data_IF_062987199271
#
_entry.id   IF_062987199271
#
_cell.length_a   1.000
_cell.length_b   1.000
_cell.length_c   1.000
_cell.angle_alpha   90.00
_cell.angle_beta   90.00
_cell.angle_gamma   90.00
#
_symmetry.space_group_name_H-M   'P 1'
#
loop_
_entity.id
_entity.type
_entity.pdbx_description
1 polymer ?
#
# COMPACT_ATOMS: atom_id res chain seq x y z
N UNK A 1 -20.28 -11.77 -4.29
CA UNK A 1 -20.80 -10.74 -5.02
C UNK A 1 -19.85 -9.54 -4.63
N UNK A 2 -19.42 -10.00 -3.37
CA UNK A 2 -18.01 -8.97 -3.00
C UNK A 2 -16.69 -9.34 -3.45
N UNK A 3 -16.50 -10.55 -4.18
CA UNK A 3 -14.82 -10.46 -4.63
C UNK A 3 -14.58 -10.15 -5.86
N UNK A 4 -15.66 -9.90 -6.76
CA UNK A 4 -15.74 -8.58 -8.05
C UNK A 4 -15.55 -7.08 -7.39
N UNK A 5 -16.13 -6.71 -6.00
CA UNK A 5 -16.38 -5.33 -5.76
C UNK A 5 -14.75 -5.10 -5.29
N UNK A 6 -14.08 -6.13 -4.66
CA UNK A 6 -12.67 -5.93 -3.95
C UNK A 6 -11.80 -6.30 -4.99
N UNK A 7 -12.13 -6.74 -6.26
CA UNK A 7 -11.01 -6.63 -7.23
C UNK A 7 -11.34 -5.18 -8.02
N UNK A 8 -12.57 -4.33 -8.29
CA UNK A 8 -12.44 -3.28 -9.17
C UNK A 8 -12.02 -2.66 -7.94
N UNK A 9 -12.25 -2.50 -6.56
CA UNK A 9 -11.63 -1.29 -5.71
C UNK A 9 -10.42 -1.88 -5.51
N UNK A 10 -9.22 -2.99 -5.80
CA UNK A 10 -7.89 -3.11 -5.58
C UNK A 10 -7.26 -2.56 -7.07
N UNK A 11 -7.64 -2.59 -7.78
CA UNK A 11 -7.30 -2.19 -9.15
C UNK A 11 -7.59 -0.57 -9.19
N UNK A 12 -8.36 0.01 -8.56
CA UNK A 12 -8.56 1.46 -8.30
C UNK A 12 -7.75 1.80 -7.51
N UNK A 13 -7.12 1.22 -6.29
CA UNK A 13 -6.10 1.99 -5.37
C UNK A 13 -4.59 1.29 -5.95
N UNK A 14 -4.52 0.43 -6.70
CA UNK A 14 -3.41 0.12 -7.34
C UNK A 14 -3.16 1.52 -8.32
N UNK A 15 -3.67 1.84 -9.43
CA UNK A 15 -3.89 2.88 -9.89
C UNK A 15 -2.76 4.34 -9.31
N UNK A 16 -4.17 4.55 -8.27
CA UNK A 16 -3.87 5.71 -7.63
C UNK A 16 -2.40 5.77 -6.54
N UNK A 17 -1.64 4.76 -6.55
CA UNK A 17 -0.68 4.57 -5.42
C UNK A 17 0.31 4.55 -6.58
N UNK A 18 0.18 3.77 -7.51
CA UNK A 18 1.47 3.49 -8.94
C UNK A 18 1.65 5.26 -9.57
N UNK A 19 0.58 5.99 -9.39
CA UNK A 19 1.05 7.09 -9.86
C UNK A 19 1.85 7.80 -9.14
N UNK A 20 1.44 8.12 -7.88
CA UNK A 20 2.14 8.73 -6.52
C UNK A 20 3.52 8.31 -6.05
N UNK A 21 4.03 6.43 -5.88
CA UNK A 21 4.72 6.44 -6.10
C UNK A 21 5.86 5.83 -7.29
N UNK A 22 5.41 5.43 -8.23
CA UNK A 22 6.38 5.20 -9.42
C UNK A 22 7.14 5.65 -9.68
N UNK A 23 8.69 4.93 -9.30
CA UNK A 23 9.78 5.57 -9.39
C UNK A 23 10.33 7.32 -8.32
N UNK A 24 8.94 7.46 -7.55
CA UNK A 24 8.94 8.41 -6.90
C UNK A 24 10.29 8.15 -5.98
N UNK A 25 10.92 9.57 -5.91
CA UNK A 25 12.57 10.12 -4.83
C UNK A 25 11.74 10.59 -3.51
N UNK A 26 11.66 10.22 -2.61
CA UNK A 26 10.93 10.79 -1.42
C UNK A 26 12.29 10.43 -0.07
N UNK A 27 12.84 12.12 0.25
CA UNK A 27 13.83 12.27 1.73
C UNK A 27 13.35 11.49 2.96
N UNK A 28 13.96 11.08 3.44
CA UNK A 28 14.14 9.93 4.73
C UNK A 28 13.00 10.34 5.51
N UNK A 29 13.70 12.41 5.78
CA UNK A 29 12.05 12.97 6.90
C UNK A 29 10.70 12.91 6.55
N UNK A 30 10.60 12.57 4.97
CA UNK A 30 9.50 12.70 5.03
C UNK A 30 8.64 11.62 4.37
N UNK A 31 9.14 10.19 4.44
CA UNK A 31 8.58 9.11 4.24
C UNK A 31 7.33 8.60 5.30
N UNK A 32 7.42 9.01 6.13
CA UNK A 32 5.85 8.90 7.30
C UNK A 32 4.91 9.59 6.79
N UNK A 33 5.24 11.41 6.21
CA UNK A 33 4.73 11.99 5.91
C UNK A 33 3.85 11.55 4.50
N UNK A 34 4.26 10.93 3.83
CA UNK A 34 4.21 10.75 2.20
C UNK A 34 3.53 9.64 2.16
N UNK A 35 3.36 8.16 2.89
CA UNK A 35 2.87 7.17 3.51
C UNK A 35 1.40 7.62 4.00
N UNK A 36 1.30 8.21 4.67
CA UNK A 36 -0.48 8.93 5.43
C UNK A 36 -0.72 9.61 4.18
N UNK A 37 -0.12 10.50 3.48
CA UNK A 37 -1.07 11.53 2.65
C UNK A 37 -1.49 10.55 1.55
N UNK A 38 -0.72 9.15 0.69
CA UNK A 38 -1.17 8.20 -0.13
C UNK A 38 -2.65 7.46 0.77
N UNK A 39 -2.37 6.82 2.01
CA UNK A 39 -3.40 6.98 2.79
C UNK A 39 -4.80 7.10 2.85
N UNK A 40 -4.35 8.44 3.07
CA UNK A 40 -5.71 9.94 2.81
C UNK A 40 -6.33 9.98 1.92
N UNK A 41 -5.65 9.99 0.56
CA UNK A 41 -5.89 9.85 -0.68
C UNK A 41 -6.27 8.85 -0.99
N UNK A 42 -6.15 7.49 -1.32
CA UNK A 42 -6.71 6.32 -1.49
C UNK A 42 -7.82 6.63 -0.81
N UNK A 43 -8.21 6.62 0.84
CA UNK A 43 -9.29 7.02 1.63
C UNK A 43 -10.56 7.82 1.00
N UNK A 44 -10.27 8.69 0.40
CA UNK A 44 -10.89 10.00 -0.34
C UNK A 44 -11.63 9.66 -1.36
N UNK A 45 -10.72 9.05 -2.27
CA UNK A 45 -10.91 8.74 -3.63
C UNK A 45 -11.68 7.44 -4.06
N UNK A 46 -11.95 6.16 -2.89
CA UNK A 46 -12.20 4.82 -2.83
C UNK A 46 -13.35 4.91 -1.86
N UNK A 47 -13.19 5.76 -0.65
CA UNK A 47 -14.38 5.69 0.35
C UNK A 47 -14.05 4.42 1.21
N UNK A 48 -12.90 3.78 0.94
CA UNK A 48 -12.56 2.30 1.45
C UNK A 48 -10.85 3.12 2.74
N UNK A 49 -11.46 2.10 4.22
CA UNK A 49 -10.24 2.55 4.99
C UNK A 49 -8.95 1.78 4.54
N UNK A 50 -7.91 2.09 4.17
CA UNK A 50 -6.65 1.92 4.08
C UNK A 50 -5.60 2.09 5.02
N UNK A 51 -4.56 1.07 5.21
CA UNK A 51 -3.46 1.02 5.85
C UNK A 51 -1.70 0.06 5.07
N UNK A 52 -0.98 1.07 5.68
CA UNK A 52 0.48 0.65 5.05
C UNK A 52 0.83 -0.78 6.05
N UNK A 53 1.27 -1.45 5.77
CA UNK A 53 1.89 -2.60 6.79
C UNK A 53 2.77 -1.45 7.60
N UNK A 54 2.94 -1.52 8.64
CA UNK A 54 3.62 -0.84 10.17
C UNK A 54 4.73 -1.83 10.61
N UNK A 55 4.73 -3.59 10.09
CA UNK A 55 5.08 -4.33 10.98
C UNK A 55 6.64 -4.02 10.30
N UNK A 56 7.53 -4.17 11.46
CA UNK A 56 9.41 -3.71 12.05
C UNK A 56 10.09 -4.24 10.67
N UNK A 57 9.70 -5.60 10.34
CA UNK A 57 9.88 -6.85 9.46
C UNK A 57 9.99 -6.40 8.23
N UNK A 58 9.16 -5.18 7.40
CA UNK A 58 8.44 -5.09 6.17
C UNK A 58 9.83 -3.69 5.72
N UNK A 59 9.52 -2.86 7.00
CA UNK A 59 10.75 -1.53 6.84
C UNK A 59 12.55 -2.48 6.58
N UNK A 60 12.71 -3.30 7.51
CA UNK A 60 13.83 -3.96 7.68
C UNK A 60 14.49 -4.50 6.02
N UNK A 61 13.06 -5.00 5.61
CA UNK A 61 13.25 -5.86 4.12
C UNK A 61 13.22 -4.92 2.84
N UNK A 62 12.99 -3.23 3.02
CA UNK A 62 13.13 -2.13 1.88
C UNK A 62 12.10 -2.23 1.24
N UNK A 63 10.51 -3.02 1.76
CA UNK A 63 9.18 -3.39 1.73
C UNK A 63 8.18 -2.45 2.26
N UNK A 64 6.81 -1.64 1.61
CA UNK A 64 5.67 -1.71 2.23
C UNK A 64 4.46 -2.27 1.22
N UNK A 65 3.71 -2.68 1.71
CA UNK A 65 2.51 -3.31 1.85
C UNK A 65 1.17 -2.61 2.55
N UNK A 66 0.02 -2.29 1.58
CA UNK A 66 -0.85 -1.72 1.53
C UNK A 66 -2.20 -2.51 1.55
N UNK A 67 -2.70 -2.46 2.57
CA UNK A 67 -4.14 -3.06 2.93
C UNK A 67 -5.66 -2.30 2.79
N UNK A 68 -6.31 -2.83 2.51
CA UNK A 68 -7.93 -2.33 3.25
C UNK A 68 -8.15 -2.89 4.20
N UNK A 69 -8.49 -2.38 4.83
CA UNK A 69 -9.19 -2.60 6.40
C UNK A 69 -10.55 -2.49 7.01
N UNK A 70 -11.43 -2.13 5.86
CA UNK A 70 -13.06 -2.62 6.28
C UNK A 70 -13.75 -3.57 6.46
N UNK A 71 -14.09 -4.04 7.55
CA UNK A 71 -14.78 -4.94 8.11
C UNK A 71 -15.93 -5.01 7.56
N UNK A 72 -16.26 -3.95 6.43
CA UNK A 72 -17.79 -4.07 5.60
C UNK A 72 -17.43 -5.32 4.47
N UNK A 73 -16.18 -4.90 4.46
CA UNK A 73 -15.87 -5.55 3.06
C UNK A 73 -14.77 -6.78 3.19
N UNK A 74 -14.74 -7.04 4.17
CA UNK A 74 -13.96 -8.46 4.74
C UNK A 74 -15.33 -9.49 4.93
N UNK A 75 -15.47 -10.45 4.08
CA UNK A 75 -16.16 -11.24 4.32
C UNK A 75 -16.70 -12.21 5.81
N UNK A 76 -18.17 -11.74 5.99
CA UNK A 76 -18.87 -12.36 7.56
C UNK A 76 -18.21 -13.81 7.30
N UNK A 77 -17.55 -14.59 6.33
CA UNK A 77 -17.34 -16.20 6.35
C UNK A 77 -15.85 -16.80 7.18
N UNK A 78 -15.03 -15.33 7.28
CA UNK A 78 -13.53 -15.71 7.66
C UNK A 78 -13.35 -15.30 9.20
N UNK A 79 -13.12 -16.35 10.42
CA UNK A 79 -13.45 -16.03 11.47
C UNK A 79 -12.38 -15.41 11.92
N UNK A 80 -11.54 -14.46 10.97
CA UNK A 80 -10.26 -13.86 11.48
C UNK A 80 -10.56 -12.46 10.68
N UNK A 81 -10.33 -11.40 11.12
CA UNK A 81 -10.58 -9.52 10.43
C UNK A 81 -8.86 -9.85 10.05
N UNK A 82 -9.12 -10.24 8.60
CA UNK A 82 -7.96 -10.11 7.79
C UNK A 82 -7.46 -9.43 6.77
N UNK A 83 -6.48 -8.25 7.11
CA UNK A 83 -6.44 -6.89 6.25
C UNK A 83 -6.40 -8.06 4.27
N UNK A 84 -7.38 -6.97 3.66
CA UNK A 84 -7.04 -7.72 2.29
C UNK A 84 -5.53 -6.79 1.26
N UNK A 85 -4.68 -7.68 1.30
CA UNK A 85 -3.24 -6.52 0.66
C UNK A 85 -3.67 -6.95 -1.00
N UNK A 86 -3.42 -5.00 -0.93
CA UNK A 86 -3.96 -4.44 -2.34
C UNK A 86 -2.64 -4.28 -2.94
N UNK A 87 -1.75 -3.97 -2.60
CA UNK A 87 -0.47 -3.69 -3.34
C UNK A 87 1.15 -3.65 -2.61
N UNK A 88 2.11 -3.71 -3.03
CA UNK A 88 3.63 -3.90 -2.26
C UNK A 88 4.56 -3.02 -3.11
N UNK A 89 5.03 -2.15 -2.81
CA UNK A 89 6.02 -1.63 -3.48
C UNK A 89 7.26 -1.33 -2.36
N UNK A 90 8.36 -1.89 -3.31
CA UNK A 90 9.74 -1.83 -2.64
C UNK A 90 10.47 -0.30 -2.75
N UNK A 91 10.58 -0.02 -1.55
CA UNK A 91 11.80 1.21 -0.89
C UNK A 91 12.98 1.03 -0.73
N UNK A 92 13.58 1.64 -1.67
CA UNK A 92 15.25 1.58 -1.84
C UNK A 92 15.83 2.60 -1.04
N UNK A 93 16.74 2.45 -0.05
CA UNK A 93 17.42 3.72 0.23
C UNK A 93 18.87 3.69 -0.78
N UNK A 94 18.90 4.99 -1.16
CA UNK A 94 19.98 5.80 -1.86
C UNK A 94 20.38 6.77 -0.94
N UNK A 95 22.09 6.35 -0.30
CA UNK A 95 22.82 6.38 0.71
C UNK A 95 23.58 8.09 0.54
N UNK A 96 24.21 8.49 -1.06
CA UNK A 96 24.88 9.10 -1.52
C UNK A 96 23.69 10.21 -1.89
N UNK A 97 22.50 10.28 -1.82
CA UNK A 97 21.27 11.39 -2.28
C UNK A 97 20.29 11.56 -0.98
N UNK A 98 20.37 10.61 0.07
CA UNK A 98 19.68 10.72 0.85
C UNK A 98 18.42 10.39 1.04
N UNK A 99 17.97 9.73 -0.72
CA UNK A 99 16.25 9.63 -0.67
C UNK A 99 16.67 8.11 -0.65
N UNK A 100 15.18 7.76 -0.60
CA UNK A 100 14.47 6.34 -0.66
C UNK A 100 13.46 6.90 -2.08
N UNK A 101 14.07 5.11 -3.11
CA UNK A 101 13.13 5.09 -4.65
C UNK A 101 12.71 4.05 -4.07
N UNK A 102 11.06 4.75 -4.39
CA UNK A 102 9.69 3.35 -4.91
C UNK A 102 9.77 2.89 -5.89
N UNK A 103 9.72 1.61 -5.97
CA UNK A 103 9.37 0.82 -7.47
C UNK A 103 8.12 -0.19 -6.72
N UNK A 104 6.97 -0.04 -7.82
CA UNK A 104 6.22 -0.96 -7.60
C UNK A 104 6.93 -2.60 -7.73
N UNK A 105 6.61 -3.45 -6.52
CA UNK A 105 7.34 -5.00 -6.59
C UNK A 105 6.27 -5.29 -7.27
N UNK A 106 7.18 -6.13 -8.41
CA UNK A 106 6.40 -6.92 -9.55
C UNK A 106 6.03 -8.17 -8.74
N UNK A 107 4.78 -8.26 -8.47
CA UNK A 107 4.23 -10.06 -7.64
C UNK A 107 4.50 -10.82 -8.71
N UNK A 108 5.60 -11.50 -7.41
CA UNK A 108 6.26 -12.44 -8.48
C UNK A 108 5.25 -13.18 -7.83
N UNK A 109 4.72 -13.97 -9.38
CA UNK A 109 3.80 -15.10 -9.18
C UNK A 109 4.00 -16.43 -8.64
N UNK A 110 3.81 -16.79 -7.35
CA UNK A 110 4.60 -17.88 -7.12
C UNK A 110 3.60 -18.70 -7.68
#
# INVERSE_FOLDING_TARGET
>A
MTNKVLQEAEVKICNIVREKLHNKKIPFAEINNFVQETTKLVETMTGLGVKWSTEDHEFGSNRLSLYICDIDYVDEFIDELMDWKVCTYCIKYNAEQNLFIATEATTEVL
#
